data_IF_920345197708
#
_entry.id   IF_920345197708
#
_cell.length_a   1.000
_cell.length_b   1.000
_cell.length_c   1.000
_cell.angle_alpha   90.00
_cell.angle_beta   90.00
_cell.angle_gamma   90.00
#
_symmetry.space_group_name_H-M   'P 1'
#
loop_
_entity.id
_entity.type
_entity.pdbx_description
1 polymer ?
#
# COMPACT_ATOMS: atom_id res chain seq x y z
N UNK A 1 -72.08 -66.96 38.19
CA UNK A 1 -71.77 -68.06 37.53
C UNK A 1 -71.80 -66.69 36.38
N UNK A 2 -70.61 -66.78 35.70
CA UNK A 2 -69.79 -65.98 34.10
C UNK A 2 -70.33 -67.01 32.93
N UNK A 3 -70.26 -66.48 31.84
CA UNK A 3 -69.79 -64.99 31.30
C UNK A 3 -70.26 -64.98 29.90
N UNK A 4 -69.50 -63.73 28.91
CA UNK A 4 -69.03 -63.21 27.71
C UNK A 4 -70.50 -63.24 26.57
N UNK A 5 -70.04 -62.31 26.10
CA UNK A 5 -68.98 -61.72 24.98
C UNK A 5 -69.77 -60.40 24.03
N UNK A 6 -69.47 -59.30 24.16
CA UNK A 6 -69.22 -59.18 22.26
C UNK A 6 -69.57 -57.68 21.85
N UNK A 7 -68.54 -56.75 21.44
CA UNK A 7 -68.41 -56.35 20.57
C UNK A 7 -69.56 -54.71 19.88
N UNK A 8 -68.71 -53.78 19.24
CA UNK A 8 -69.88 -52.75 18.30
C UNK A 8 -69.15 -51.12 19.14
N UNK A 9 -68.36 -50.94 18.58
CA UNK A 9 -67.47 -50.31 17.65
C UNK A 9 -68.67 -49.04 17.34
N UNK A 10 -67.93 -47.80 17.67
CA UNK A 10 -67.59 -46.45 16.62
C UNK A 10 -68.59 -45.21 17.21
N UNK A 11 -67.67 -44.02 17.00
CA UNK A 11 -67.90 -42.57 16.65
C UNK A 11 -68.87 -42.11 17.07
N UNK A 12 -69.17 -41.85 18.38
CA UNK A 12 -69.45 -39.87 18.82
C UNK A 12 -68.46 -38.77 17.46
N UNK A 13 -69.21 -38.17 17.46
CA UNK A 13 -69.59 -36.90 17.20
C UNK A 13 -69.86 -35.95 16.45
N UNK A 14 -71.31 -35.28 16.39
CA UNK A 14 -71.63 -34.03 16.01
C UNK A 14 -71.19 -32.91 15.20
N UNK A 15 -71.56 -32.36 14.28
CA UNK A 15 -71.97 -31.30 13.58
C UNK A 15 -71.41 -30.42 14.10
N UNK A 16 -70.97 -29.33 13.13
CA UNK A 16 -71.16 -27.87 13.26
C UNK A 16 -69.84 -26.63 12.93
N UNK A 17 -70.51 -26.03 11.83
CA UNK A 17 -70.50 -25.07 11.45
C UNK A 17 -68.93 -24.35 10.88
N UNK A 18 -68.63 -24.40 9.80
CA UNK A 18 -66.77 -23.48 9.29
C UNK A 18 -67.19 -21.69 8.96
N UNK A 19 -66.47 -21.42 9.69
CA UNK A 19 -66.38 -19.61 10.08
C UNK A 19 -65.81 -19.44 8.94
N UNK A 20 -66.25 -18.62 7.65
CA UNK A 20 -65.51 -17.64 6.58
C UNK A 20 -64.41 -16.93 7.40
N UNK A 21 -63.34 -16.80 7.02
CA UNK A 21 -61.61 -16.02 7.04
C UNK A 21 -62.29 -14.86 6.30
N UNK A 22 -62.23 -13.63 6.03
CA UNK A 22 -61.77 -12.69 4.37
C UNK A 22 -59.95 -12.68 4.77
N UNK A 23 -59.37 -12.86 3.99
CA UNK A 23 -58.32 -12.92 3.15
C UNK A 23 -57.86 -11.50 2.85
N UNK A 24 -57.13 -10.85 3.96
CA UNK A 24 -56.31 -9.68 3.62
C UNK A 24 -55.42 -9.50 2.59
N UNK A 25 -55.97 -9.01 1.10
CA UNK A 25 -54.70 -8.78 0.53
C UNK A 25 -54.00 -7.50 1.11
N UNK A 26 -52.82 -8.18 0.95
CA UNK A 26 -51.61 -6.55 0.96
C UNK A 26 -51.20 -5.95 -0.08
N UNK A 27 -51.66 -5.28 -0.38
CA UNK A 27 -50.80 -4.73 -1.78
C UNK A 27 -49.91 -4.03 -1.25
N UNK A 28 -48.47 -4.80 -1.61
CA UNK A 28 -47.32 -4.07 -1.44
C UNK A 28 -46.98 -3.06 -2.54
N UNK A 29 -47.13 -2.23 -2.79
CA UNK A 29 -46.40 -1.00 -3.47
C UNK A 29 -45.39 -0.83 -3.33
N UNK A 30 -44.34 -1.56 -4.38
CA UNK A 30 -43.13 -1.57 -4.54
C UNK A 30 -42.53 0.26 -4.78
N UNK A 31 -41.92 0.96 -4.31
CA UNK A 31 -41.53 2.09 -3.80
C UNK A 31 -39.71 2.11 -4.54
N UNK A 32 -39.82 2.04 -6.35
CA UNK A 32 -39.30 1.95 -6.99
C UNK A 32 -37.57 3.59 -6.33
N UNK A 33 -37.13 3.28 -5.12
CA UNK A 33 -36.25 4.44 -5.17
C UNK A 33 -35.16 4.20 -6.48
N UNK A 34 -34.85 5.12 -6.81
CA UNK A 34 -33.88 5.54 -7.81
C UNK A 34 -32.73 5.94 -7.21
N UNK A 35 -31.82 5.45 -6.73
CA UNK A 35 -30.50 5.50 -6.41
C UNK A 35 -29.67 6.79 -7.18
N UNK A 36 -29.93 7.86 -7.07
CA UNK A 36 -28.42 8.95 -7.92
C UNK A 36 -27.39 8.54 -7.44
N UNK A 37 -26.53 7.51 -8.32
CA UNK A 37 -24.99 7.30 -7.65
C UNK A 37 -24.44 8.80 -8.26
N UNK A 38 -23.50 9.48 -7.11
CA UNK A 38 -23.23 10.30 -7.62
C UNK A 38 -21.76 10.35 -8.01
N UNK A 39 -21.04 9.87 -9.25
CA UNK A 39 -19.74 9.39 -9.67
C UNK A 39 -18.77 10.42 -9.11
N UNK A 40 -18.22 10.45 -7.89
CA UNK A 40 -17.22 11.37 -7.64
C UNK A 40 -15.67 10.85 -8.83
N UNK A 41 -15.58 11.84 -9.50
CA UNK A 41 -14.11 12.00 -10.47
C UNK A 41 -13.35 11.71 -9.45
N UNK A 42 -12.58 10.79 -9.79
CA UNK A 42 -11.02 10.89 -8.98
C UNK A 42 -10.51 11.92 -9.47
N UNK A 43 -9.62 12.92 -8.47
CA UNK A 43 -8.72 14.11 -8.95
C UNK A 43 -7.66 13.56 -10.50
N UNK A 44 -7.85 14.19 -11.39
CA UNK A 44 -7.22 14.11 -12.37
C UNK A 44 -5.95 14.58 -11.95
N UNK A 45 -4.41 12.87 -11.57
CA UNK A 45 -3.38 13.47 -11.23
C UNK A 45 -2.90 14.12 -12.59
N UNK A 46 -2.24 15.10 -12.05
CA UNK A 46 -1.27 16.27 -12.82
C UNK A 46 -0.26 15.41 -13.20
N UNK A 47 0.34 16.16 -14.11
CA UNK A 47 1.44 15.90 -14.95
C UNK A 47 2.77 15.22 -14.34
N UNK A 48 3.78 14.81 -14.16
CA UNK A 48 4.55 14.28 -13.13
C UNK A 48 5.29 15.47 -13.03
N UNK A 49 6.47 16.08 -12.10
CA UNK A 49 6.86 16.86 -12.10
C UNK A 49 8.46 16.24 -12.29
N UNK A 50 8.90 17.34 -13.24
CA UNK A 50 10.11 16.70 -13.53
C UNK A 50 11.65 17.15 -12.70
N UNK A 51 12.75 16.40 -12.19
CA UNK A 51 13.53 16.80 -11.75
C UNK A 51 14.75 16.64 -12.25
N UNK A 52 15.98 17.07 -12.96
CA UNK A 52 16.86 16.80 -13.13
C UNK A 52 18.22 16.89 -12.05
N UNK A 53 18.29 17.42 -10.97
CA UNK A 53 19.23 18.17 -9.92
C UNK A 53 18.46 17.77 -8.55
N UNK A 54 19.74 17.31 -7.79
CA UNK A 54 19.30 17.47 -6.35
C UNK A 54 17.92 18.47 -5.84
N UNK A 55 16.79 17.62 -5.08
CA UNK A 55 16.03 18.70 -5.04
C UNK A 55 15.41 18.54 -3.35
N UNK A 56 14.69 19.22 -2.66
CA UNK A 56 13.45 19.52 -1.79
C UNK A 56 12.41 18.73 -2.47
N UNK A 57 11.63 17.78 -1.80
CA UNK A 57 9.98 17.59 -2.33
C UNK A 57 8.98 17.73 -1.25
N UNK A 58 8.51 18.67 -0.94
CA UNK A 58 7.62 19.48 0.15
C UNK A 58 6.39 19.02 -0.13
N UNK A 59 5.97 18.71 -1.30
CA UNK A 59 4.63 18.85 -1.63
C UNK A 59 4.15 16.74 -2.46
N UNK A 60 3.08 16.78 -2.02
CA UNK A 60 2.61 15.18 -2.76
C UNK A 60 2.70 14.92 -3.67
N UNK A 61 2.58 13.90 -4.67
CA UNK A 61 2.84 14.27 -5.95
C UNK A 61 3.65 13.13 -6.88
N UNK A 62 3.86 13.11 -8.39
CA UNK A 62 4.61 12.24 -9.15
C UNK A 62 5.86 13.16 -8.93
N UNK A 63 6.81 12.22 -9.14
CA UNK A 63 8.40 13.23 -9.37
C UNK A 63 9.15 12.45 -9.81
N UNK A 64 9.47 12.98 -11.29
CA UNK A 64 9.80 12.12 -12.39
C UNK A 64 11.57 12.46 -12.97
N UNK A 65 12.97 11.63 -12.78
CA UNK A 65 14.08 12.02 -12.70
C UNK A 65 14.72 12.39 -14.31
N UNK A 66 14.60 13.04 -14.95
CA UNK A 66 14.85 13.54 -16.30
C UNK A 66 16.60 13.12 -16.78
N UNK A 67 17.30 13.47 -15.87
CA UNK A 67 18.98 13.54 -16.00
C UNK A 67 19.32 12.98 -14.86
N UNK A 68 20.75 11.76 -15.16
CA UNK A 68 21.42 11.68 -14.41
C UNK A 68 22.05 12.69 -13.53
N UNK A 69 21.92 12.80 -12.09
CA UNK A 69 22.68 13.30 -10.42
C UNK A 69 24.26 12.87 -10.76
N UNK A 70 25.63 13.47 -10.78
CA UNK A 70 26.31 12.86 -10.66
C UNK A 70 27.03 13.80 -9.52
N UNK A 71 28.51 13.59 -8.73
CA UNK A 71 28.97 14.13 -8.15
C UNK A 71 28.61 15.02 -7.09
N UNK A 72 27.40 14.72 -6.53
CA UNK A 72 26.48 15.35 -5.66
C UNK A 72 27.20 15.08 -4.32
N UNK A 73 26.90 15.80 -3.71
CA UNK A 73 27.32 16.55 -2.35
C UNK A 73 26.26 16.90 -1.06
N UNK A 74 25.09 17.16 -1.51
CA UNK A 74 23.74 17.63 -1.03
C UNK A 74 23.36 16.43 -0.24
N UNK A 75 23.13 16.68 1.56
CA UNK A 75 22.28 15.54 2.08
C UNK A 75 21.19 15.59 2.32
N UNK A 76 20.06 14.87 2.62
CA UNK A 76 19.92 13.78 1.31
C UNK A 76 19.94 14.86 -0.22
N UNK A 77 20.15 14.18 -0.85
CA UNK A 77 20.24 14.92 -2.40
C UNK A 77 18.77 15.07 -2.74
N UNK A 78 18.04 14.02 -3.27
CA UNK A 78 16.40 13.87 -3.19
C UNK A 78 16.06 13.68 -1.68
N UNK A 79 16.18 15.13 -1.30
CA UNK A 79 15.53 15.23 0.20
C UNK A 79 13.66 15.55 0.09
N UNK A 80 13.25 13.91 0.41
CA UNK A 80 11.53 13.70 0.95
C UNK A 80 11.27 13.98 1.95
N UNK A 81 10.03 15.03 2.21
CA UNK A 81 9.62 15.95 3.22
C UNK A 81 8.03 15.94 3.25
N UNK A 82 7.29 15.40 2.53
CA UNK A 82 5.91 15.43 1.99
C UNK A 82 5.92 13.77 1.65
N UNK A 83 4.54 12.81 2.69
CA UNK A 83 4.11 12.03 2.36
C UNK A 83 2.96 11.73 1.43
N UNK A 84 2.79 10.72 0.35
CA UNK A 84 2.17 10.12 -0.93
C UNK A 84 2.90 11.00 -2.04
N UNK A 85 3.83 10.52 -1.98
CA UNK A 85 5.32 10.54 -2.74
C UNK A 85 5.75 9.81 -3.60
N UNK A 86 5.52 9.34 -4.88
CA UNK A 86 6.58 8.89 -5.66
C UNK A 86 7.11 9.21 -6.55
N UNK A 87 8.24 8.77 -6.24
CA UNK A 87 10.05 9.24 -7.03
C UNK A 87 10.27 8.11 -7.77
N UNK A 88 10.36 8.35 -9.48
CA UNK A 88 10.78 7.53 -10.43
C UNK A 88 11.65 8.20 -10.77
N UNK A 89 13.29 7.26 -10.94
CA UNK A 89 14.23 7.28 -11.66
C UNK A 89 14.15 7.57 -13.27
N UNK A 90 13.16 6.72 -13.86
CA UNK A 90 13.72 6.39 -15.16
C UNK A 90 14.24 5.65 -15.64
N UNK A 91 15.89 5.23 -14.75
CA UNK A 91 16.64 4.14 -14.88
C UNK A 91 18.20 5.53 -14.94
N UNK A 92 17.95 6.86 -14.59
CA UNK A 92 18.66 7.91 -14.12
C UNK A 92 19.27 6.89 -12.59
N UNK A 93 20.87 8.07 -12.82
CA UNK A 93 21.38 7.49 -11.85
C UNK A 93 21.01 8.86 -10.69
N UNK A 94 21.29 8.96 -9.40
CA UNK A 94 21.47 9.64 -8.17
C UNK A 94 22.69 9.16 -7.91
N UNK A 95 23.97 10.13 -7.88
CA UNK A 95 25.63 9.80 -7.96
C UNK A 95 26.18 10.71 -6.70
N UNK A 96 26.41 10.29 -5.51
CA UNK A 96 27.39 11.18 -4.74
C UNK A 96 28.80 11.53 -5.02
N UNK A 97 29.53 11.19 -3.66
CA UNK A 97 30.94 11.06 -3.95
C UNK A 97 31.55 10.47 -2.14
N UNK A 98 31.01 9.81 -1.99
CA UNK A 98 30.94 8.92 -0.91
C UNK A 98 30.36 9.13 0.52
N UNK A 99 29.76 10.12 0.84
CA UNK A 99 28.87 10.85 2.04
C UNK A 99 27.48 11.18 1.79
N UNK A 100 27.16 11.04 2.61
CA UNK A 100 25.88 11.03 3.08
C UNK A 100 24.54 10.42 2.57
N UNK A 101 23.52 11.06 2.09
CA UNK A 101 22.31 9.98 1.53
C UNK A 101 21.66 10.86 -0.02
N UNK A 102 21.97 9.64 -0.34
CA UNK A 102 21.24 9.78 -1.74
C UNK A 102 19.60 10.52 -1.90
N UNK A 103 18.96 9.07 -1.61
CA UNK A 103 17.72 9.19 -1.86
C UNK A 103 17.05 9.27 -0.13
N UNK A 104 16.50 10.30 0.63
CA UNK A 104 15.96 10.21 2.18
C UNK A 104 14.97 11.09 2.24
N UNK A 105 15.37 10.99 3.90
CA UNK A 105 13.79 12.57 4.31
C UNK A 105 14.78 12.64 5.65
N UNK A 106 14.65 13.94 6.28
CA UNK A 106 14.83 14.73 7.13
C UNK A 106 14.85 14.29 8.21
N UNK A 107 13.97 12.84 8.41
CA UNK A 107 13.64 11.98 9.81
C UNK A 107 12.59 12.29 10.50
N UNK A 108 11.81 13.55 9.64
CA UNK A 108 10.22 13.57 9.87
C UNK A 108 9.92 12.16 9.35
N UNK A 109 8.24 12.01 10.48
CA UNK A 109 7.63 11.01 9.92
C UNK A 109 6.83 11.48 8.44
N UNK A 110 6.72 10.09 8.04
CA UNK A 110 6.27 9.91 6.51
C UNK A 110 5.73 8.81 5.71
N UNK A 111 4.55 8.80 5.05
CA UNK A 111 3.79 7.86 4.83
C UNK A 111 3.32 7.78 3.36
N UNK A 112 3.33 6.29 2.57
CA UNK A 112 3.37 6.30 1.10
C UNK A 112 4.04 7.17 0.39
N UNK A 113 5.79 6.50 0.62
CA UNK A 113 6.52 7.49 0.16
C UNK A 113 6.66 5.72 -1.19
N UNK A 114 6.90 6.24 -2.25
CA UNK A 114 7.36 5.68 -3.41
C UNK A 114 8.68 5.85 -3.89
N UNK A 115 9.63 4.98 -4.17
CA UNK A 115 11.08 5.10 -4.98
C UNK A 115 11.21 4.28 -5.86
N UNK A 116 11.23 4.28 -6.97
CA UNK A 116 11.56 3.35 -8.02
C UNK A 116 12.32 3.60 -9.20
N UNK A 117 12.53 2.51 -10.44
CA UNK A 117 13.37 2.26 -10.83
C UNK A 117 14.88 3.56 -11.34
N UNK A 118 15.02 3.61 -10.20
CA UNK A 118 16.59 4.43 -9.95
C UNK A 118 18.09 3.65 -9.72
N UNK A 119 19.25 4.07 -10.21
CA UNK A 119 20.12 3.84 -9.97
C UNK A 119 20.81 4.82 -8.70
N UNK A 120 21.13 4.30 -7.83
CA UNK A 120 21.68 4.95 -6.50
C UNK A 120 23.53 4.59 -6.09
N UNK A 121 24.24 5.34 -5.93
CA UNK A 121 25.34 5.09 -5.95
C UNK A 121 26.43 6.36 -5.54
N UNK A 122 27.75 5.80 -4.81
CA UNK A 122 28.54 6.50 -4.08
C UNK A 122 27.91 7.51 -3.03
N UNK A 123 27.02 6.63 -2.47
CA UNK A 123 26.58 7.38 -0.91
C UNK A 123 27.26 6.35 0.00
N UNK A 124 27.29 7.40 1.38
CA UNK A 124 26.97 6.27 2.72
C UNK A 124 25.75 5.63 2.55
N UNK A 125 24.72 6.22 2.67
CA UNK A 125 23.27 5.39 1.94
C UNK A 125 22.76 5.46 0.73
N UNK A 126 22.39 5.02 -0.19
CA UNK A 126 21.97 5.14 -1.35
C UNK A 126 20.26 5.73 -1.03
N UNK A 127 19.64 4.80 -0.67
CA UNK A 127 18.37 5.14 -0.25
C UNK A 127 17.81 4.87 1.48
N UNK A 128 17.57 5.68 2.12
CA UNK A 128 17.10 5.55 3.31
C UNK A 128 16.02 6.04 3.53
N UNK A 129 15.37 5.40 4.42
CA UNK A 129 13.75 5.64 5.46
C UNK A 129 13.67 5.50 6.03
N UNK A 130 13.87 6.94 7.49
CA UNK A 130 13.75 7.13 8.85
C UNK A 130 12.14 7.99 9.23
N UNK A 131 11.41 6.74 10.11
CA UNK A 131 10.78 6.96 10.55
C UNK A 131 9.15 7.25 9.22
N UNK A 132 9.28 6.20 8.25
CA UNK A 132 8.48 6.17 7.48
C UNK A 132 7.39 4.68 7.24
N UNK A 133 6.09 5.02 7.06
CA UNK A 133 5.58 3.92 6.84
C UNK A 133 4.53 4.00 5.19
N UNK A 134 4.12 2.37 5.33
CA UNK A 134 3.32 2.46 3.76
C UNK A 134 3.82 2.90 2.82
N UNK A 135 5.35 2.10 2.33
CA UNK A 135 5.89 2.53 1.60
C UNK A 135 7.13 1.79 0.84
N UNK A 136 7.29 2.35 0.10
CA UNK A 136 7.78 1.17 -1.16
C UNK A 136 9.54 1.63 -1.52
N UNK A 137 10.50 0.59 -1.77
CA UNK A 137 11.42 0.52 -2.84
C UNK A 137 11.33 -0.37 -3.58
N UNK A 138 11.32 0.21 -5.21
CA UNK A 138 11.13 -1.12 -6.34
C UNK A 138 11.76 -0.83 -7.46
N UNK A 139 12.75 -2.09 -7.87
CA UNK A 139 13.49 -1.86 -9.19
C UNK A 139 14.40 -1.12 -8.93
N UNK A 140 14.97 -0.96 -7.86
CA UNK A 140 16.44 0.17 -7.53
C UNK A 140 17.73 -0.38 -7.99
N UNK A 141 18.76 0.02 -8.63
CA UNK A 141 19.91 -0.62 -8.54
C UNK A 141 20.86 0.28 -7.51
N UNK A 142 21.30 -0.53 -6.14
CA UNK A 142 22.03 0.30 -5.40
C UNK A 142 23.16 -0.35 -5.24
N UNK A 143 24.35 1.10 -6.04
CA UNK A 143 25.99 0.21 -5.75
C UNK A 143 26.94 1.25 -5.20
N UNK A 144 27.92 0.40 -4.76
CA UNK A 144 28.89 1.57 -4.53
C UNK A 144 28.57 2.44 -3.23
N UNK A 145 27.68 2.19 -2.51
CA UNK A 145 27.20 3.26 -1.26
C UNK A 145 28.01 2.11 0.08
N UNK A 146 28.26 2.72 1.19
CA UNK A 146 28.23 2.07 2.29
C UNK A 146 26.81 0.87 2.53
N UNK A 147 25.71 1.88 2.86
CA UNK A 147 24.80 0.73 2.48
C UNK A 147 23.88 1.01 1.45
N UNK A 148 23.36 0.09 0.57
CA UNK A 148 22.96 0.14 -0.48
C UNK A 148 21.35 0.87 -0.32
N UNK A 149 20.40 0.30 0.52
CA UNK A 149 19.37 0.32 0.77
C UNK A 149 18.97 -0.09 2.36
N UNK A 150 18.67 1.49 3.47
CA UNK A 150 18.92 1.44 5.05
C UNK A 150 17.31 1.92 4.65
N UNK A 151 16.77 0.34 6.02
CA UNK A 151 15.41 0.78 6.17
C UNK A 151 15.53 1.24 8.06
N UNK A 152 15.27 2.16 8.27
CA UNK A 152 16.17 2.69 9.80
C UNK A 152 14.71 2.58 10.62
N UNK A 153 15.14 2.93 11.73
CA UNK A 153 14.28 2.97 12.90
C UNK A 153 12.79 3.81 12.65
N UNK A 154 12.22 3.19 13.19
CA UNK A 154 10.24 3.42 13.40
C UNK A 154 9.81 3.48 12.13
N UNK A 155 10.31 3.10 11.19
CA UNK A 155 9.93 2.30 9.71
C UNK A 155 9.20 0.97 10.13
N UNK A 156 7.88 0.96 9.24
CA UNK A 156 6.96 -0.28 8.85
C UNK A 156 6.24 -0.45 7.93
N UNK A 157 6.00 -1.06 7.77
CA UNK A 157 4.92 -1.86 6.25
C UNK A 157 6.26 -1.20 5.23
N UNK A 158 7.47 -1.37 5.21
CA UNK A 158 8.24 -0.96 4.02
C UNK A 158 8.16 -2.58 3.32
N UNK A 159 7.74 -2.23 1.87
CA UNK A 159 7.81 -2.89 0.54
C UNK A 159 8.88 -3.12 -0.28
N UNK A 160 10.54 -3.88 0.09
CA UNK A 160 11.30 -3.68 -0.97
C UNK A 160 10.87 -4.74 -1.73
N UNK A 161 11.21 -4.39 -2.98
CA UNK A 161 10.89 -5.79 -4.47
C UNK A 161 11.62 -5.03 -5.60
N UNK A 162 12.57 -6.37 -5.73
CA UNK A 162 13.22 -6.51 -6.95
C UNK A 162 14.44 -5.64 -7.04
N UNK A 163 14.90 -5.57 -6.05
CA UNK A 163 15.82 -4.61 -6.13
C UNK A 163 17.41 -5.52 -6.35
N UNK A 164 18.15 -4.60 -6.69
CA UNK A 164 19.85 -5.23 -6.78
C UNK A 164 20.58 -4.14 -5.86
N UNK A 165 21.12 -4.95 -4.85
CA UNK A 165 21.67 -4.10 -3.63
C UNK A 165 23.20 -4.70 -3.90
N UNK A 166 24.00 -4.81 -4.63
CA UNK A 166 25.05 -5.44 -5.08
C UNK A 166 26.33 -4.12 -5.09
N UNK A 167 27.65 -4.95 -4.74
CA UNK A 167 28.55 -4.20 -4.35
C UNK A 167 28.74 -2.55 -3.79
N UNK A 168 27.63 -2.62 -2.46
CA UNK A 168 28.13 -1.60 -1.44
C UNK A 168 29.06 -2.31 -0.54
N UNK A 169 29.86 -1.41 0.39
CA UNK A 169 31.38 -1.38 1.02
C UNK A 169 30.85 -2.14 2.20
N UNK A 170 29.40 -2.25 2.90
CA UNK A 170 28.59 -2.40 3.56
C UNK A 170 27.64 -3.35 3.66
N UNK A 171 26.21 -3.09 3.99
CA UNK A 171 25.51 -4.03 4.19
C UNK A 171 24.89 -3.24 2.24
N UNK A 172 24.26 -4.35 1.25
CA UNK A 172 23.63 -4.56 0.20
C UNK A 172 22.00 -3.67 0.96
N UNK A 173 20.88 -4.44 1.52
CA UNK A 173 19.95 -3.94 1.92
C UNK A 173 20.00 -4.46 3.39
N UNK A 174 19.64 -3.09 4.32
CA UNK A 174 19.28 -3.73 5.60
C UNK A 174 17.99 -2.93 6.20
N UNK A 175 17.70 -3.74 6.89
CA UNK A 175 16.36 -3.51 7.60
C UNK A 175 16.37 -3.76 8.97
N UNK A 176 16.33 -2.56 10.12
CA UNK A 176 16.41 -2.48 11.14
C UNK A 176 15.27 -2.40 11.77
N UNK A 177 13.75 -2.49 11.50
CA UNK A 177 12.50 -2.30 11.71
C UNK A 177 11.56 -3.71 11.35
N UNK A 178 10.62 -3.52 12.63
CA UNK A 178 9.59 -4.85 12.29
C UNK A 178 8.73 -4.87 11.23
N UNK A 179 7.83 -5.91 10.69
CA UNK A 179 6.54 -5.73 9.45
C UNK A 179 7.13 -5.32 8.19
N UNK A 180 8.29 -5.50 7.76
CA UNK A 180 8.80 -4.78 6.53
C UNK A 180 8.34 -6.58 5.49
N UNK A 181 8.39 -6.20 4.39
CA UNK A 181 8.52 -7.31 3.45
C UNK A 181 9.50 -7.55 1.86
N UNK A 182 10.31 -8.01 1.65
CA UNK A 182 11.50 -8.68 1.22
C UNK A 182 10.64 -9.27 0.01
N UNK A 183 10.69 -8.96 -1.15
CA UNK A 183 10.41 -10.02 -2.47
C UNK A 183 12.01 -9.80 -3.63
N UNK A 184 12.03 -10.88 -4.14
CA UNK A 184 13.06 -10.85 -4.94
C UNK A 184 13.95 -9.98 -5.08
N UNK A 185 14.84 -9.50 -3.66
CA UNK A 185 16.38 -8.77 -3.64
C UNK A 185 17.45 -9.26 -3.98
N UNK A 186 17.69 -9.02 -4.83
CA UNK A 186 19.48 -9.09 -4.95
C UNK A 186 20.63 -8.82 -3.94
N UNK A 187 20.82 -9.07 -2.54
CA UNK A 187 21.34 -8.96 -1.86
C UNK A 187 22.80 -9.51 -2.01
N UNK A 188 24.10 -8.53 -1.44
CA UNK A 188 25.16 -9.03 -0.62
C UNK A 188 25.50 -8.65 0.30
#
# INVERSE_FOLDING_TARGET
>A
MQPQTDTGDDATTRDRTGIAVPVLVIVLAGVLAVGFVVATAAPAAGAPTQINSCTTITQPGEYVLTADITNANADPCINIRASDVVFDGQGHTVGGTGSGVGIGNDRGPLSNVSVTDVIVRDWQSGVEYFSTTDSAVTGVTATENTNGVLVSTSSHRITLANNNATGNNGNGIRVASSNNMLINNTNN
#
